data_IF_437694810428
#
_entry.id   IF_437694810428
#
_cell.length_a   1.000
_cell.length_b   1.000
_cell.length_c   1.000
_cell.angle_alpha   90.00
_cell.angle_beta   90.00
_cell.angle_gamma   90.00
#
_symmetry.space_group_name_H-M   'P 1'
#
loop_
_entity.id
_entity.type
_entity.pdbx_description
1 polymer ?
#
# COMPACT_ATOMS: atom_id res chain seq x y z
N UNK A 1 17.43 3.14 6.80
CA UNK A 1 16.27 2.59 5.81
C UNK A 1 15.36 2.87 5.26
N UNK A 2 15.06 2.74 4.33
CA UNK A 2 13.71 3.42 3.43
C UNK A 2 12.15 2.99 3.99
N UNK A 3 11.85 3.57 4.66
CA UNK A 3 10.35 3.14 4.96
C UNK A 3 9.04 3.63 3.93
N UNK A 4 8.42 2.60 3.05
CA UNK A 4 7.65 2.79 2.20
C UNK A 4 6.49 2.37 2.71
N UNK A 5 5.79 3.26 1.93
CA UNK A 5 4.01 3.35 2.93
C UNK A 5 2.92 3.86 1.74
N UNK A 6 2.94 2.57 1.44
CA UNK A 6 1.32 2.55 0.38
C UNK A 6 0.01 2.94 1.02
N UNK A 7 -0.27 4.58 1.31
CA UNK A 7 -1.56 5.13 1.45
C UNK A 7 -3.24 5.02 0.66
N UNK A 8 -3.82 4.81 1.67
CA UNK A 8 -5.54 4.91 1.51
C UNK A 8 -5.31 3.93 0.58
N UNK A 9 -4.91 2.79 0.91
CA UNK A 9 -4.89 1.86 -0.02
C UNK A 9 -6.03 1.13 -0.37
N UNK A 10 -6.58 0.69 -1.82
CA UNK A 10 -7.74 -0.62 -1.96
C UNK A 10 -7.54 -1.75 -1.61
N UNK A 11 -7.95 -1.80 -0.16
CA UNK A 11 -7.77 -3.07 0.43
C UNK A 11 -8.05 -3.24 1.93
N UNK A 12 -9.30 -4.05 1.63
CA UNK A 12 -10.60 -3.54 3.01
C UNK A 12 -11.46 -5.17 2.81
N UNK A 13 -12.14 -5.60 3.71
CA UNK A 13 -12.84 -6.54 3.58
C UNK A 13 -14.46 -5.76 3.16
N UNK A 14 -15.26 -6.68 2.70
CA UNK A 14 -16.93 -5.94 2.39
C UNK A 14 -17.23 -5.19 3.37
N UNK A 15 -17.50 -3.92 3.39
CA UNK A 15 -18.71 -3.09 4.47
C UNK A 15 -19.72 -4.03 4.74
N UNK A 16 -20.12 -3.48 6.00
CA UNK A 16 -21.66 -3.96 6.42
C UNK A 16 -22.61 -3.89 6.23
N UNK A 17 -22.70 -2.59 5.63
CA UNK A 17 -23.45 -1.80 4.87
C UNK A 17 -23.81 -2.72 3.42
N UNK A 18 -23.26 -3.04 2.70
CA UNK A 18 -23.42 -4.13 1.64
C UNK A 18 -23.32 -5.81 1.32
N UNK A 19 -23.12 -6.04 2.65
CA UNK A 19 -22.84 -7.01 2.82
C UNK A 19 -23.58 -7.95 2.94
N UNK A 20 -25.21 -7.71 2.56
CA UNK A 20 -26.50 -8.50 2.22
C UNK A 20 -26.68 -8.21 0.15
N UNK A 21 -25.58 -7.81 -0.21
CA UNK A 21 -26.02 -7.64 -1.81
C UNK A 21 -25.71 -8.98 -2.50
N UNK A 22 -26.94 -9.76 -3.42
CA UNK A 22 -26.94 -10.76 -3.38
C UNK A 22 -25.49 -10.87 -4.61
N UNK A 23 -24.37 -9.90 -5.19
CA UNK A 23 -23.62 -10.27 -5.57
C UNK A 23 -22.66 -10.84 -4.77
N UNK A 24 -21.97 -10.32 -3.34
CA UNK A 24 -21.47 -10.29 -2.28
C UNK A 24 -21.60 -11.38 -2.02
N UNK A 25 -23.04 -12.18 -1.38
CA UNK A 25 -23.64 -13.48 -1.09
C UNK A 25 -23.04 -14.14 -1.53
N UNK A 26 -23.28 -14.23 -3.10
CA UNK A 26 -23.06 -15.41 -4.02
C UNK A 26 -21.25 -15.80 -3.53
N UNK A 27 -20.74 -14.79 -3.97
CA UNK A 27 -19.20 -14.65 -4.02
C UNK A 27 -18.54 -15.33 -2.44
N UNK A 28 -19.15 -15.15 -1.55
CA UNK A 28 -18.77 -15.78 -0.13
C UNK A 28 -19.26 -17.10 0.07
N UNK A 29 -20.54 -17.12 -0.50
CA UNK A 29 -20.90 -18.53 -0.68
C UNK A 29 -20.17 -19.28 -1.48
N UNK A 30 -19.72 -19.56 -2.59
CA UNK A 30 -18.53 -19.61 -3.23
C UNK A 30 -17.03 -20.15 -3.15
N UNK A 31 -16.99 -19.15 -1.94
CA UNK A 31 -15.50 -19.29 -1.32
C UNK A 31 -15.88 -19.82 0.61
N UNK A 32 -17.17 -20.15 0.63
CA UNK A 32 -17.41 -20.41 2.12
C UNK A 32 -16.89 -19.80 3.36
N UNK A 33 -17.24 -18.57 3.08
CA UNK A 33 -16.77 -17.66 3.64
C UNK A 33 -18.00 -16.65 3.97
N UNK A 34 -18.10 -16.05 5.31
CA UNK A 34 -19.42 -14.73 5.71
C UNK A 34 -18.80 -13.48 4.43
N UNK A 35 -19.76 -12.72 4.14
CA UNK A 35 -19.88 -12.12 3.53
C UNK A 35 -18.74 -10.98 4.01
N UNK A 36 -18.71 -10.28 5.11
CA UNK A 36 -17.82 -9.11 5.69
C UNK A 36 -16.16 -9.96 6.21
N UNK A 37 -16.02 -11.05 5.77
CA UNK A 37 -14.92 -11.58 5.62
C UNK A 37 -14.15 -12.36 4.21
N UNK A 38 -14.88 -11.95 3.17
CA UNK A 38 -14.01 -11.36 1.77
C UNK A 38 -13.52 -10.17 1.64
N UNK A 39 -12.14 -9.99 0.96
CA UNK A 39 -12.02 -8.73 0.19
C UNK A 39 -13.01 -7.88 -0.83
N UNK A 40 -13.32 -6.60 -0.78
CA UNK A 40 -13.85 -6.25 -1.69
C UNK A 40 -13.29 -5.74 -3.21
N UNK A 41 -14.08 -6.35 -4.02
CA UNK A 41 -13.31 -6.83 -5.37
C UNK A 41 -14.34 -5.95 -6.42
N UNK A 42 -13.88 -5.00 -7.03
CA UNK A 42 -14.67 -4.40 -8.11
C UNK A 42 -15.21 -5.06 -8.93
N UNK A 43 -13.64 -6.23 -9.82
CA UNK A 43 -14.56 -6.79 -10.67
C UNK A 43 -15.58 -7.86 -10.74
N UNK A 44 -15.82 -8.41 -9.03
CA UNK A 44 -16.74 -8.98 -8.71
C UNK A 44 -18.22 -8.02 -8.11
N UNK A 45 -17.89 -7.50 -7.07
CA UNK A 45 -18.70 -5.93 -6.52
C UNK A 45 -19.46 -5.30 -6.70
N UNK A 46 -18.85 -4.54 -8.40
CA UNK A 46 -19.25 -3.41 -8.69
C UNK A 46 -20.44 -2.88 -8.26
N UNK A 47 -21.39 -3.62 -8.63
CA UNK A 47 -22.74 -3.82 -8.56
C UNK A 47 -23.89 -3.28 -6.76
N UNK A 48 -22.62 -4.32 -6.15
CA UNK A 48 -23.21 -3.62 -4.32
C UNK A 48 -22.45 -2.40 -4.26
N UNK A 49 -21.17 -1.75 -4.63
CA UNK A 49 -20.52 -0.89 -4.23
C UNK A 49 -21.43 0.31 -4.58
N UNK A 50 -22.25 0.43 -5.48
CA UNK A 50 -22.71 2.06 -6.40
C UNK A 50 -22.99 2.84 -5.13
N UNK A 51 -23.79 2.30 -3.84
CA UNK A 51 -24.00 3.30 -2.85
C UNK A 51 -22.70 3.71 -1.60
N UNK A 52 -21.50 3.21 -2.19
CA UNK A 52 -20.68 3.09 -1.25
C UNK A 52 -19.75 4.72 -1.55
N UNK A 53 -18.94 5.10 0.03
CA UNK A 53 -18.50 6.82 -0.21
C UNK A 53 -17.14 6.23 -0.81
N UNK A 54 -16.26 7.26 -1.39
CA UNK A 54 -15.51 7.28 -2.68
C UNK A 54 -15.33 5.90 -3.05
N UNK A 55 -16.48 5.22 -3.37
CA UNK A 55 -16.62 3.84 -4.39
C UNK A 55 -15.45 3.87 -5.39
N UNK A 56 -15.27 4.97 -6.26
CA UNK A 56 -13.94 5.32 -7.62
C UNK A 56 -12.10 4.84 -7.22
N UNK A 57 -12.30 4.59 -5.29
CA UNK A 57 -11.00 4.53 -4.72
C UNK A 57 -11.11 3.36 -4.41
N UNK A 58 -12.03 2.55 -4.07
CA UNK A 58 -12.34 0.84 -3.79
C UNK A 58 -12.38 -0.15 -4.54
N UNK A 59 -12.26 -1.25 -4.12
CA UNK A 59 -12.47 -2.56 -4.41
C UNK A 59 -10.75 -3.18 -5.49
N UNK A 60 -9.76 -2.13 -5.39
CA UNK A 60 -9.09 -2.47 -6.67
C UNK A 60 -7.52 -3.54 -5.47
N UNK A 61 -7.82 -4.44 -5.17
CA UNK A 61 -7.03 -5.11 -4.31
C UNK A 61 -5.51 -5.57 -5.06
N UNK A 62 -5.81 -5.79 -6.28
CA UNK A 62 -4.74 -5.98 -7.42
C UNK A 62 -3.38 -4.93 -7.83
N UNK A 63 -4.28 -3.75 -6.96
CA UNK A 63 -2.51 -2.33 -7.40
C UNK A 63 -2.03 -2.48 -6.59
N UNK A 64 -2.41 -3.13 -5.03
CA UNK A 64 -1.57 -2.94 -4.03
C UNK A 64 -0.52 -4.39 -4.55
N UNK A 65 -1.45 -5.43 -4.33
CA UNK A 65 -0.60 -6.74 -5.34
C UNK A 65 0.22 -6.77 -6.01
N UNK A 66 -0.09 -6.08 -6.68
CA UNK A 66 1.29 -5.61 -8.24
C UNK A 66 2.22 -5.01 -7.39
N UNK A 67 2.12 -3.59 -6.55
CA UNK A 67 2.89 -3.10 -5.82
C UNK A 67 4.48 -3.74 -5.04
N UNK A 68 3.32 -5.24 -4.19
CA UNK A 68 4.37 -5.59 -2.94
C UNK A 68 5.01 -6.46 -4.14
N UNK A 69 4.57 -7.15 -4.99
CA UNK A 69 5.53 -8.01 -5.43
C UNK A 69 6.76 -7.21 -6.19
N UNK A 70 6.52 -6.05 -6.52
CA UNK A 70 7.50 -5.61 -7.54
C UNK A 70 8.45 -4.79 -6.17
N UNK A 71 7.84 -4.68 -4.71
CA UNK A 71 9.11 -4.48 -3.61
C UNK A 71 9.64 -5.44 -2.82
N UNK A 72 9.17 -6.45 -2.99
CA UNK A 72 9.42 -8.11 -2.65
C UNK A 72 10.75 -8.47 -3.45
N UNK A 73 10.44 -8.41 -4.47
CA UNK A 73 11.33 -9.32 -6.12
C UNK A 73 12.37 -8.14 -5.64
N UNK A 74 12.85 -7.12 -5.39
CA UNK A 74 13.49 -5.88 -5.80
C UNK A 74 14.78 -6.58 -5.04
N UNK A 75 16.43 -6.11 -5.19
CA UNK A 75 17.41 -6.03 -4.51
C UNK A 75 17.02 -4.74 -3.84
N UNK A 76 16.58 -3.98 -3.49
CA UNK A 76 16.16 -3.00 -2.53
C UNK A 76 15.42 -3.46 -1.00
N UNK A 77 14.54 -4.94 -1.65
CA UNK A 77 13.72 -5.76 -0.49
C UNK A 77 14.56 -5.57 0.85
N UNK A 78 15.21 -5.69 1.43
CA UNK A 78 15.91 -5.85 2.35
C UNK A 78 16.61 -4.62 3.13
N UNK A 79 16.40 -3.55 2.57
CA UNK A 79 16.67 -2.63 3.01
C UNK A 79 15.52 -1.17 3.03
N UNK A 80 13.96 -2.33 2.63
CA UNK A 80 12.46 -1.56 2.85
C UNK A 80 11.45 -2.11 4.18
N UNK A 81 11.55 -1.06 4.74
CA UNK A 81 10.50 -1.52 5.71
C UNK A 81 8.85 -0.95 4.75
N UNK A 82 8.03 -2.23 4.80
CA UNK A 82 6.94 -1.94 4.41
C UNK A 82 5.73 -2.08 4.94
N UNK A 83 5.24 -0.98 4.77
CA UNK A 83 3.68 -0.80 5.61
C UNK A 83 2.40 -0.54 4.17
N UNK A 84 1.34 -1.36 4.34
CA UNK A 84 -0.03 -0.88 3.86
C UNK A 84 -0.68 -0.26 4.83
N UNK A 85 -1.12 1.04 4.54
CA UNK A 85 -2.22 2.05 5.33
C UNK A 85 -3.43 2.00 4.52
N UNK A 86 -4.59 1.11 5.12
CA UNK A 86 -6.06 0.77 3.93
C UNK A 86 -7.02 1.69 4.00
N UNK A 87 -7.65 1.55 3.41
CA UNK A 87 -8.77 2.83 3.01
C UNK A 87 -9.91 2.94 4.50
N UNK A 88 -9.76 2.09 5.39
CA UNK A 88 -10.22 1.52 6.73
C UNK A 88 -9.30 1.83 7.78
N UNK A 89 -8.51 3.08 7.61
CA UNK A 89 -7.49 3.11 8.60
C UNK A 89 -6.56 2.21 9.00
N UNK A 90 -6.49 0.98 8.77
CA UNK A 90 -5.58 -0.13 9.62
C UNK A 90 -3.96 -0.18 8.76
N UNK A 91 -3.08 -0.17 9.38
CA UNK A 91 -1.88 -0.61 9.50
C UNK A 91 -1.26 -1.89 9.24
N UNK A 92 -0.68 -2.54 8.12
CA UNK A 92 -0.15 -3.53 7.97
C UNK A 92 1.20 -3.25 7.43
N UNK A 93 1.69 -4.09 8.44
CA UNK A 93 3.13 -4.52 8.17
C UNK A 93 3.54 -5.51 7.41
N UNK A 94 4.52 -5.33 6.70
CA UNK A 94 5.04 -6.73 5.83
C UNK A 94 6.27 -7.16 5.89
N UNK A 95 6.93 -7.77 6.71
CA UNK A 95 8.58 -8.34 6.31
C UNK A 95 8.53 -8.15 5.35
N UNK A 96 10.19 -7.73 5.19
CA UNK A 96 10.82 -7.76 3.72
C UNK A 96 10.84 -9.40 3.38
N UNK A 97 11.46 -9.92 3.73
CA UNK A 97 11.48 -11.39 3.49
C UNK A 97 10.52 -12.41 3.38
N UNK A 98 8.99 -11.50 3.04
CA UNK A 98 7.87 -12.26 2.48
C UNK A 98 7.88 -12.50 1.04
N UNK A 99 7.42 -13.79 0.87
CA UNK A 99 7.13 -14.58 -0.55
C UNK A 99 5.55 -14.47 -0.93
N UNK A 100 5.01 -13.22 -1.32
CA UNK A 100 3.54 -13.22 -1.68
C UNK A 100 3.09 -13.90 -2.69
N UNK A 101 2.17 -14.91 -2.56
CA UNK A 101 1.48 -15.77 -3.81
C UNK A 101 1.76 -14.51 -5.23
N UNK A 102 2.29 -14.99 -6.43
CA UNK A 102 1.93 -14.35 -7.59
C UNK A 102 0.35 -14.56 -7.85
N UNK A 103 -0.23 -15.60 -8.10
CA UNK A 103 -1.50 -15.81 -8.35
C UNK A 103 -2.58 -14.96 -7.60
N UNK A 104 -3.25 -14.01 -8.35
CA UNK A 104 -4.06 -13.03 -7.37
C UNK A 104 -5.39 -13.47 -6.41
N UNK A 105 -5.38 -14.77 -6.82
CA UNK A 105 -6.69 -14.95 -5.88
C UNK A 105 -6.39 -15.66 -4.92
N UNK A 106 -5.24 -16.53 -4.61
CA UNK A 106 -4.07 -16.64 -3.73
C UNK A 106 -3.59 -15.66 -2.71
N UNK A 107 -3.24 -14.72 -2.89
CA UNK A 107 -2.97 -13.01 -2.89
C UNK A 107 -4.64 -12.98 -1.70
N UNK A 108 -5.21 -12.96 -2.35
CA UNK A 108 -6.53 -12.40 -1.68
C UNK A 108 -7.16 -13.44 -0.35
N UNK A 109 -7.03 -14.60 -0.78
CA UNK A 109 -7.57 -15.76 0.60
C UNK A 109 -5.71 -15.30 1.51
N UNK A 110 -4.94 -14.92 1.53
CA UNK A 110 -4.01 -14.72 2.41
C UNK A 110 -4.10 -13.37 2.95
N UNK A 111 -4.97 -12.23 2.00
CA UNK A 111 -5.11 -11.08 2.99
C UNK A 111 -6.59 -11.43 3.73
N UNK A 112 -7.64 -12.14 3.55
CA UNK A 112 -8.77 -12.47 4.00
C UNK A 112 -7.90 -13.24 5.59
N UNK A 113 -7.39 -14.12 5.29
CA UNK A 113 -7.08 -14.74 6.41
C UNK A 113 -5.65 -13.73 7.56
N UNK A 114 -5.45 -12.85 7.05
CA UNK A 114 -4.54 -11.65 7.50
C UNK A 114 -5.22 -10.67 8.37
N UNK A 115 -6.57 -10.41 7.72
CA UNK A 115 -7.82 -9.42 8.36
C UNK A 115 -8.80 -10.48 9.54
N UNK A 116 -8.66 -11.82 9.51
CA UNK A 116 -9.07 -12.52 10.40
C UNK A 116 -8.07 -12.91 11.94
N UNK A 117 -6.46 -13.36 11.52
CA UNK A 117 -5.85 -13.91 12.23
C UNK A 117 -5.04 -12.50 12.88
N UNK A 118 -4.95 -11.45 12.40
CA UNK A 118 -4.36 -10.41 12.31
C UNK A 118 -2.91 -10.84 12.13
N UNK A 119 -2.55 -11.70 12.02
CA UNK A 119 -0.87 -12.34 12.04
C UNK A 119 -0.72 -13.63 10.88
N UNK A 120 -0.17 -13.28 10.20
CA UNK A 120 0.24 -14.68 9.51
C UNK A 120 1.80 -14.89 9.62
N UNK A 121 2.25 -15.89 10.40
CA UNK A 121 3.75 -16.68 10.13
C UNK A 121 4.00 -17.41 9.16
N UNK A 122 5.34 -17.82 9.16
CA UNK A 122 5.97 -19.16 8.73
C UNK A 122 7.21 -19.57 8.87
N UNK A 123 7.19 -20.79 9.27
CA UNK A 123 8.74 -21.00 9.68
C UNK A 123 9.24 -20.37 11.16
N UNK A 124 8.17 -19.88 12.17
CA UNK A 124 8.96 -19.31 13.35
C UNK A 124 8.60 -17.53 13.15
N UNK A 125 8.84 -17.08 11.83
CA UNK A 125 8.71 -15.80 11.96
C UNK A 125 7.49 -14.75 11.36
N UNK A 126 7.30 -13.96 11.75
CA UNK A 126 5.98 -13.15 11.71
C UNK A 126 6.21 -12.55 10.23
N UNK A 127 5.42 -12.82 8.76
CA UNK A 127 5.46 -12.57 7.91
C UNK A 127 4.99 -11.14 7.29
N UNK A 128 3.64 -11.35 8.37
CA UNK A 128 2.54 -9.95 7.64
C UNK A 128 1.71 -9.64 9.04
N UNK A 129 1.32 -8.49 9.66
CA UNK A 129 0.92 -8.42 10.66
C UNK A 129 0.09 -6.77 10.47
N UNK A 130 -1.49 -6.98 11.51
CA UNK A 130 -1.88 -6.03 11.20
C UNK A 130 -1.80 -5.10 12.84
N UNK A 131 -1.02 -3.66 12.57
CA UNK A 131 -0.44 -3.28 14.05
C UNK A 131 -1.78 -2.37 14.54
N UNK A 132 -1.57 -2.58 15.18
CA UNK A 132 -2.67 -1.64 16.38
C UNK A 132 -2.43 0.04 16.96
N UNK A 133 -1.81 0.42 16.12
CA UNK A 133 -1.43 1.60 15.94
C UNK A 133 -1.91 2.66 14.32
N UNK A 134 -1.88 4.01 14.28
CA UNK A 134 -1.75 4.82 13.30
C UNK A 134 -1.11 5.28 12.36
N UNK A 135 -1.20 6.00 11.80
CA UNK A 135 -0.64 6.70 10.21
C UNK A 135 0.66 7.06 10.59
N UNK A 136 0.29 7.71 11.60
CA UNK A 136 1.01 9.07 12.30
C UNK A 136 2.05 8.37 13.12
N UNK A 137 2.06 7.40 13.62
CA UNK A 137 2.87 6.90 14.74
C UNK A 137 3.73 5.82 13.76
N UNK A 138 3.56 5.66 12.24
CA UNK A 138 4.97 4.61 11.85
C UNK A 138 5.41 5.84 11.01
N UNK A 139 5.20 7.06 11.04
CA UNK A 139 5.45 8.22 10.09
C UNK A 139 6.51 8.99 11.20
N UNK A 140 6.25 9.08 12.32
CA UNK A 140 6.79 9.77 13.22
C UNK A 140 8.17 10.44 13.72
N UNK A 141 8.62 9.24 13.14
CA UNK A 141 10.11 8.67 13.44
C UNK A 141 11.14 8.69 12.27
N UNK A 142 10.31 9.20 11.10
CA UNK A 142 10.99 9.59 9.93
C UNK A 142 11.63 10.81 9.65
N UNK A 143 13.25 10.63 9.48
CA UNK A 143 14.02 11.46 8.90
C UNK A 143 13.52 13.41 8.29
N UNK A 144 12.77 12.48 7.36
CA UNK A 144 11.62 13.05 6.32
C UNK A 144 10.58 12.22 5.86
N UNK A 145 9.26 12.96 5.87
CA UNK A 145 7.86 11.92 5.25
C UNK A 145 7.68 12.70 3.71
N UNK A 146 8.17 11.84 2.69
CA UNK A 146 8.13 12.65 1.62
C UNK A 146 6.56 11.74 0.75
N UNK A 147 5.68 12.29 0.60
CA UNK A 147 4.62 12.05 -0.55
C UNK A 147 4.36 12.12 -2.41
N UNK A 148 4.54 10.79 -3.00
CA UNK A 148 4.37 10.65 -4.29
C UNK A 148 3.01 11.22 -4.50
N UNK A 149 2.81 12.59 -5.64
CA UNK A 149 1.16 13.19 -5.85
C UNK A 149 2.09 13.75 -7.08
N UNK A 150 1.31 13.92 -8.28
CA UNK A 150 1.04 14.66 -9.77
C UNK A 150 1.38 16.12 -9.17
N UNK A 151 0.83 16.74 -8.24
CA UNK A 151 0.99 18.25 -7.59
C UNK A 151 1.93 18.26 -6.36
N UNK A 152 2.83 17.70 -6.42
CA UNK A 152 4.65 18.13 -5.88
C UNK A 152 4.80 19.23 -6.37
N UNK A 153 5.58 19.71 -5.50
CA UNK A 153 6.25 21.13 -5.86
C UNK A 153 7.96 20.69 -5.84
N UNK A 154 8.33 19.48 -5.84
CA UNK A 154 9.63 19.16 -5.58
C UNK A 154 9.66 17.78 -6.80
N UNK A 155 10.83 17.65 -7.56
CA UNK A 155 11.16 16.68 -8.47
C UNK A 155 12.18 15.02 -7.92
N UNK A 156 12.80 14.60 -8.95
CA UNK A 156 13.50 13.45 -8.90
C UNK A 156 14.40 14.05 -8.12
N UNK A 157 14.90 14.70 -8.63
CA UNK A 157 16.67 15.42 -7.51
C UNK A 157 16.48 15.58 -6.23
N UNK A 158 15.41 16.29 -5.92
CA UNK A 158 14.65 15.76 -4.61
C UNK A 158 14.79 14.45 -3.28
N UNK A 159 14.46 13.40 -4.65
CA UNK A 159 13.83 12.59 -3.82
C UNK A 159 15.20 11.56 -3.51
N UNK A 160 16.00 11.66 -4.71
CA UNK A 160 17.62 11.49 -4.62
C UNK A 160 18.24 11.89 -2.92
N UNK A 161 18.41 13.24 -2.83
CA UNK A 161 18.61 13.11 -1.96
C UNK A 161 18.03 13.19 -0.58
N UNK A 162 16.95 12.69 -0.34
CA UNK A 162 16.17 12.04 0.74
C UNK A 162 16.37 10.45 0.78
N UNK A 163 16.76 10.10 -0.43
CA UNK A 163 17.13 9.13 -0.72
C UNK A 163 18.89 8.61 0.22
N UNK A 164 19.34 9.73 0.72
CA UNK A 164 20.83 10.00 0.86
C UNK A 164 20.57 9.75 2.56
N UNK A 165 19.50 10.18 2.88
CA UNK A 165 19.35 10.26 5.35
C UNK A 165 18.76 8.80 5.50
N UNK A 166 19.02 8.67 6.71
CA UNK A 166 19.66 7.65 7.73
C UNK A 166 17.65 6.98 7.15
N UNK A 167 17.04 7.26 7.82
CA UNK A 167 15.55 7.10 7.55
C UNK A 167 14.48 7.67 7.22
N UNK A 168 14.63 7.64 5.87
CA UNK A 168 13.53 8.66 5.30
C UNK A 168 12.34 7.51 4.95
N UNK A 169 11.24 8.44 5.08
CA UNK A 169 9.66 7.98 5.00
C UNK A 169 9.28 8.39 3.70
N UNK A 170 8.75 7.17 2.22
CA UNK A 170 8.40 7.65 1.13
C UNK A 170 6.76 7.10 1.05
N UNK A 171 5.60 7.72 0.99
CA UNK A 171 4.54 7.55 1.25
C UNK A 171 4.20 7.65 -0.59
N UNK A 172 3.13 6.27 -1.36
CA UNK A 172 2.45 6.27 -2.63
C UNK A 172 0.64 5.49 -2.35
N UNK A 173 0.45 6.61 -2.91
CA UNK A 173 -0.76 6.09 -3.08
C UNK A 173 -1.38 4.95 -3.54
N UNK A 174 -2.11 4.08 -3.18
CA UNK A 174 -2.70 2.43 -3.68
C UNK A 174 -4.07 2.47 -4.18
N UNK A 175 -4.78 3.20 -4.87
CA UNK A 175 -6.04 3.68 -5.03
C UNK A 175 -5.83 3.93 -6.74
N UNK A 176 -6.90 3.79 -7.45
CA UNK A 176 -7.30 3.82 -9.13
C UNK A 176 -7.23 5.13 -9.23
N UNK A 177 -8.02 6.16 -8.78
CA UNK A 177 -8.15 7.11 -9.08
C UNK A 177 -8.42 8.37 -7.81
N UNK A 178 -8.71 10.00 -8.10
CA UNK A 178 -8.68 10.89 -7.32
C UNK A 178 -7.42 11.18 -6.29
N UNK A 179 -7.67 11.60 -5.72
CA UNK A 179 -6.98 12.19 -4.37
C UNK A 179 -6.63 11.58 -3.45
N UNK A 180 -5.93 11.98 -2.40
CA UNK A 180 -5.47 10.77 -0.34
C UNK A 180 -7.21 11.33 0.21
N UNK A 181 -7.14 10.42 0.79
CA UNK A 181 -8.56 11.13 2.12
C UNK A 181 -7.68 12.45 2.74
N UNK A 182 -8.62 13.33 3.09
CA UNK A 182 -8.65 14.47 4.01
C UNK A 182 -8.23 13.95 5.42
N UNK A 183 -8.15 12.92 6.05
CA UNK A 183 -7.62 12.59 7.16
C UNK A 183 -6.22 11.94 7.04
N UNK A 184 -5.90 11.67 5.72
CA UNK A 184 -4.36 10.92 5.64
C UNK A 184 -3.79 12.57 5.32
N UNK A 185 -4.08 13.09 4.11
CA UNK A 185 -3.67 14.65 4.17
C UNK A 185 -3.02 15.59 5.74
N UNK A 186 -4.35 15.49 6.40
CA UNK A 186 -4.43 15.94 7.74
C UNK A 186 -2.65 15.54 8.59
N UNK A 187 -3.09 14.15 8.64
CA UNK A 187 -1.99 13.91 9.05
C UNK A 187 -0.31 14.19 8.51
N UNK A 188 -0.42 13.73 7.16
CA UNK A 188 0.74 14.29 6.33
C UNK A 188 1.36 15.79 6.22
N UNK A 189 0.85 16.93 6.67
CA UNK A 189 0.41 18.15 7.02
C UNK A 189 0.99 18.48 7.81
N UNK A 190 0.68 17.68 9.35
CA UNK A 190 0.98 17.71 10.36
C UNK A 190 2.35 17.20 10.71
N UNK A 191 2.77 16.37 9.67
CA UNK A 191 4.46 15.81 9.70
C UNK A 191 5.35 16.95 8.90
N UNK A 192 4.52 17.55 8.52
CA UNK A 192 5.45 18.66 7.46
C UNK A 192 6.18 17.70 6.31
N UNK A 193 4.96 16.56 5.87
CA UNK A 193 5.75 16.03 4.36
C UNK A 193 5.84 17.00 3.36
N UNK A 194 6.68 16.47 2.63
CA UNK A 194 7.24 17.38 1.60
C UNK A 194 6.58 16.30 0.36
N UNK A 195 5.83 17.06 -0.68
CA UNK A 195 5.40 16.49 -2.22
C UNK A 195 6.10 16.37 -3.56
N UNK A 196 6.40 15.48 -3.88
CA UNK A 196 7.26 15.04 -4.78
C UNK A 196 6.23 14.79 -6.24
N UNK A 197 6.80 15.49 -7.53
CA UNK A 197 6.18 14.90 -8.58
C UNK A 197 7.23 13.99 -9.52
N UNK A 198 6.91 13.03 -9.85
CA UNK A 198 7.51 12.60 -11.22
C UNK A 198 7.67 13.05 -12.14
N UNK A 199 5.99 13.08 -12.46
CA UNK A 199 6.10 13.82 -13.64
C UNK A 199 4.49 14.58 -13.73
N UNK A 200 4.51 15.30 -14.14
CA UNK A 200 3.04 16.41 -14.12
C UNK A 200 1.75 16.12 -14.73
N UNK A 201 2.05 14.70 -15.26
CA UNK A 201 0.84 13.58 -15.65
C UNK A 201 0.65 12.43 -14.69
N UNK A 202 -1.02 12.27 -14.09
CA UNK A 202 -1.19 10.86 -13.28
C UNK A 202 -0.41 9.45 -13.91
N UNK A 203 0.40 9.19 -13.33
CA UNK A 203 1.27 8.00 -13.16
C UNK A 203 0.64 6.74 -12.24
N UNK A 204 0.55 5.87 -12.41
CA UNK A 204 -0.20 4.58 -11.75
C UNK A 204 0.58 4.36 -10.80
N UNK A 205 -0.10 3.61 -9.58
CA UNK A 205 0.53 3.37 -8.56
C UNK A 205 2.23 2.42 -8.69
N UNK A 206 1.78 1.09 -9.45
CA UNK A 206 2.97 0.11 -10.02
C UNK A 206 4.43 1.29 -10.38
N UNK A 207 4.11 2.07 -11.63
CA UNK A 207 4.76 2.52 -11.84
C UNK A 207 5.79 3.72 -11.07
N UNK A 208 5.24 4.37 -10.03
CA UNK A 208 5.42 5.23 -9.27
C UNK A 208 6.47 3.97 -8.66
N UNK A 209 5.93 3.41 -7.50
CA UNK A 209 6.82 2.22 -6.98
C UNK A 209 7.98 2.23 -7.29
N UNK A 210 8.40 1.12 -9.46
CA UNK A 210 8.88 1.00 -9.87
C UNK A 210 10.07 1.55 -9.86
N UNK A 211 9.64 3.06 -10.14
CA UNK A 211 10.30 4.01 -9.96
C UNK A 211 11.44 4.74 -8.80
N UNK A 212 10.24 4.83 -7.83
CA UNK A 212 10.81 4.55 -6.29
C UNK A 212 12.01 3.64 -6.48
N UNK A 213 11.68 2.51 -5.95
CA UNK A 213 12.65 1.16 -6.08
C UNK A 213 14.40 1.50 -6.96
N UNK A 214 14.02 2.14 -8.47
CA UNK A 214 14.82 2.18 -9.17
C UNK A 214 15.93 3.03 -8.67
N UNK A 215 15.32 4.19 -8.26
CA UNK A 215 16.23 5.54 -7.90
C UNK A 215 16.68 4.82 -6.09
N UNK A 216 15.77 4.09 -5.59
CA UNK A 216 16.69 3.82 -4.00
C UNK A 216 17.78 3.05 -4.60
N UNK A 217 17.57 1.97 -5.34
CA UNK A 217 18.90 1.05 -5.95
C UNK A 217 19.89 1.82 -6.25
N UNK A 218 20.01 2.77 -7.24
CA UNK A 218 21.36 3.56 -7.89
C UNK A 218 21.12 4.02 -6.43
N UNK A 219 20.72 4.75 -5.40
CA UNK A 219 21.34 5.90 -4.45
C UNK A 219 22.05 5.00 -3.16
N UNK A 220 21.14 3.92 -2.93
CA UNK A 220 21.56 3.20 -1.91
C UNK A 220 22.49 1.79 -1.83
N UNK A 221 21.80 1.15 -2.83
CA UNK A 221 21.67 -0.57 -3.01
C UNK A 221 22.99 -0.80 -3.58
N UNK A 222 23.17 -0.09 -4.88
CA UNK A 222 24.30 -0.25 -6.07
C UNK A 222 25.32 0.64 -6.02
N UNK A 223 26.11 0.65 -5.08
CA UNK A 223 27.06 2.32 -5.18
C UNK A 223 27.81 2.21 -6.42
N UNK A 224 27.99 3.11 -7.19
CA UNK A 224 28.56 3.08 -8.86
C UNK A 224 29.93 2.61 -8.15
N UNK A 225 30.26 1.14 -8.88
CA UNK A 225 31.55 0.72 -9.51
C UNK A 225 31.91 2.11 -10.52
N UNK A 226 32.46 2.77 -10.55
CA UNK A 226 33.36 3.80 -11.20
C UNK A 226 34.39 2.86 -11.54
N UNK A 227 34.33 2.36 -12.90
CA UNK A 227 35.62 1.30 -13.10
C UNK A 227 36.77 2.47 -13.34
#
# INVERSE_FOLDING_TARGET
MLKLVFLDTSLELVPPNIAKHPAIVKDARRRKKKPTRIILDDSKHHLAMKDLRNREKRGRPDIIHQCLLSVLDSRASKYIDIYVHTMDGKIIWINNKTRLPRNYNRFIGLMEDLFDKKEIKANGDVLLKILKVDLRYILKDADIVVVLTENGDKDEEFLKEVFKLKNPAVCIGAFPHGDFEEETMNVLRSLNAEFVALSKEPLTSLYITNRVICIYENERVLPHKVG
#
